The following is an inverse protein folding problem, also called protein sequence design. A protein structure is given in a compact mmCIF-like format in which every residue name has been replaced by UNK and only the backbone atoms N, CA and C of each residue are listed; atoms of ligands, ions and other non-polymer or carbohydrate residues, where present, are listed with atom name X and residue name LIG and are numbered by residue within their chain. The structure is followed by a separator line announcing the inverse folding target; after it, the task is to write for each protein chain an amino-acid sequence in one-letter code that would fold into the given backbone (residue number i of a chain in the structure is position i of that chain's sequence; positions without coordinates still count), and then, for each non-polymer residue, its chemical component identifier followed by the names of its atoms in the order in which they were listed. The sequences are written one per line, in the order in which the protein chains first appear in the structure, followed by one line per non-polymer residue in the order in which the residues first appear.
data_IF_933426841983
#
_entry.id   IF_933426841983
#
_cell.length_a   1.000
_cell.length_b   1.000
_cell.length_c   1.000
_cell.angle_alpha   90.00
_cell.angle_beta   90.00
_cell.angle_gamma   90.00
#
_symmetry.space_group_name_H-M   'P 1'
#
loop_
_entity.id
_entity.type
_entity.pdbx_description
1 polymer ?
#
# COMPACT_ATOMS: atom_id res chain seq x y z
N UNK A 1 -12.42 1.81 1.13
CA UNK A 1 -11.08 2.06 1.03
C UNK A 1 -10.66 1.72 2.54
N UNK A 2 -8.89 0.93 2.78
CA UNK A 2 -8.42 0.37 4.36
C UNK A 2 -8.63 1.44 4.99
N UNK A 3 -9.74 0.97 6.13
CA UNK A 3 -9.81 1.90 7.73
C UNK A 3 -10.54 3.18 6.97
N UNK A 4 -11.27 3.45 6.28
CA UNK A 4 -11.74 4.88 5.92
C UNK A 4 -12.92 5.32 6.99
N UNK A 5 -13.76 3.90 7.46
CA UNK A 5 -14.87 4.58 8.27
C UNK A 5 -14.32 4.92 9.42
N UNK A 6 -13.52 3.80 10.11
CA UNK A 6 -12.53 3.69 10.98
C UNK A 6 -11.94 5.09 11.10
N UNK A 7 -11.30 5.68 10.23
CA UNK A 7 -10.14 7.08 9.76
C UNK A 7 -10.96 8.26 10.41
N UNK A 8 -12.49 8.21 9.41
CA UNK A 8 -13.69 9.42 9.43
C UNK A 8 -13.79 9.60 10.62
N UNK A 9 -14.39 8.55 11.67
CA UNK A 9 -15.04 8.34 13.06
C UNK A 9 -13.44 9.42 13.74
N UNK A 10 -12.33 8.62 13.69
CA UNK A 10 -11.26 9.10 14.75
C UNK A 10 -10.84 10.23 14.39
N UNK A 11 -10.93 10.47 13.00
CA UNK A 11 -10.67 12.23 13.07
C UNK A 11 -11.66 13.32 13.44
N UNK A 12 -13.32 13.07 13.50
CA UNK A 12 -14.02 13.76 13.79
C UNK A 12 -13.68 14.08 15.44
N UNK A 13 -13.34 12.64 16.40
CA UNK A 13 -13.06 13.65 17.88
C UNK A 13 -11.73 13.83 17.62
N UNK A 14 -10.78 13.66 17.01
CA UNK A 14 -9.35 14.44 16.97
C UNK A 14 -9.79 16.00 16.62
N UNK A 15 -10.42 16.28 16.08
CA UNK A 15 -10.94 17.51 15.27
C UNK A 15 -10.71 18.34 16.45
N UNK A 16 -12.14 17.53 17.67
CA UNK A 16 -12.51 18.47 18.34
C UNK A 16 -11.37 18.45 19.83
N UNK A 17 -10.50 17.83 20.10
CA UNK A 17 -9.32 17.73 20.57
C UNK A 17 -8.28 18.66 20.28
N UNK A 18 -7.99 18.66 19.23
CA UNK A 18 -7.54 20.05 18.61
C UNK A 18 -7.53 21.15 18.41
N UNK A 19 -8.98 21.58 18.23
CA UNK A 19 -9.58 22.61 18.58
C UNK A 19 -9.85 23.51 20.22
N UNK A 20 -9.39 22.36 21.61
CA UNK A 20 -9.55 23.09 22.30
C UNK A 20 -8.53 23.12 23.02
N UNK A 21 -8.52 24.36 23.37
CA UNK A 21 -6.47 25.29 23.57
C UNK A 21 -6.42 24.53 25.18
N UNK A 22 -6.67 23.77 25.86
CA UNK A 22 -6.79 23.04 27.40
C UNK A 22 -7.54 22.26 27.16
N UNK A 23 -7.36 21.07 27.82
CA UNK A 23 -7.80 19.54 28.19
C UNK A 23 -7.90 19.23 29.23
N UNK A 24 -9.10 19.13 30.26
CA UNK A 24 -9.34 18.06 31.76
C UNK A 24 -9.25 17.37 31.16
N UNK A 25 -9.22 16.32 32.44
CA UNK A 25 -9.43 14.93 32.57
C UNK A 25 -10.44 14.43 32.09
N UNK A 26 -11.95 15.16 32.38
CA UNK A 26 -13.18 14.66 32.20
C UNK A 26 -13.11 14.51 30.12
N UNK A 27 -12.97 15.91 29.27
CA UNK A 27 -12.56 16.13 28.27
C UNK A 27 -11.70 14.69 27.28
N UNK A 28 -10.68 14.20 27.91
CA UNK A 28 -9.82 13.19 27.51
C UNK A 28 -10.61 11.48 27.68
N UNK A 29 -11.58 11.11 28.74
CA UNK A 29 -12.03 10.16 29.00
C UNK A 29 -13.64 10.03 28.35
N UNK A 30 -14.11 11.23 27.71
CA UNK A 30 -15.24 11.50 26.65
C UNK A 30 -14.69 11.28 25.53
N UNK A 31 -13.61 11.76 25.12
CA UNK A 31 -13.11 11.51 23.67
C UNK A 31 -12.47 9.89 23.67
N UNK A 32 -12.15 9.50 24.67
CA UNK A 32 -11.54 8.14 24.79
C UNK A 32 -13.00 7.00 24.52
N UNK A 33 -13.87 7.54 25.20
CA UNK A 33 -15.47 7.04 25.26
C UNK A 33 -15.34 6.53 23.52
N UNK A 34 -15.24 8.09 23.02
CA UNK A 34 -16.23 7.81 21.27
C UNK A 34 -15.40 6.91 20.88
N UNK A 35 -13.96 6.71 20.69
CA UNK A 35 -12.22 6.14 20.35
C UNK A 35 -12.74 4.78 20.29
N UNK A 36 -13.25 4.31 21.75
CA UNK A 36 -13.86 3.40 22.20
C UNK A 36 -14.85 2.36 21.09
N UNK A 37 -15.74 3.47 20.77
CA UNK A 37 -16.95 3.06 20.05
C UNK A 37 -16.30 3.14 18.71
N UNK A 38 -16.06 3.90 17.99
CA UNK A 38 -15.39 3.66 16.69
C UNK A 38 -14.61 2.62 16.79
N UNK A 39 -13.51 2.18 17.42
CA UNK A 39 -12.98 0.86 17.44
C UNK A 39 -13.91 -0.55 17.49
N UNK A 40 -14.77 -0.59 18.44
CA UNK A 40 -16.26 -1.77 18.34
C UNK A 40 -17.10 -1.69 17.04
N UNK A 41 -17.32 -0.39 16.58
CA UNK A 41 -17.56 -0.26 15.17
C UNK A 41 -17.15 -0.71 14.02
N UNK A 42 -15.73 -0.35 14.09
CA UNK A 42 -14.78 -1.50 13.41
C UNK A 42 -14.29 -2.79 13.10
N UNK A 43 -15.27 -3.80 13.77
CA UNK A 43 -15.16 -4.37 14.75
C UNK A 43 -13.89 -5.39 15.18
N UNK A 44 -13.27 -4.25 15.97
CA UNK A 44 -12.23 -4.76 16.94
C UNK A 44 -12.33 -5.60 17.82
N UNK A 45 -11.85 -6.50 18.24
CA UNK A 45 -12.32 -7.60 19.35
C UNK A 45 -12.20 -6.56 20.68
N UNK A 46 -13.53 -6.54 21.59
CA UNK A 46 -13.56 -6.13 22.63
C UNK A 46 -12.32 -6.19 23.88
N UNK A 47 -12.08 -6.85 24.09
CA UNK A 47 -10.16 -7.41 25.28
C UNK A 47 -9.29 -6.31 24.24
N UNK A 48 -9.27 -6.73 23.10
CA UNK A 48 -8.45 -5.37 22.85
C UNK A 48 -8.78 -3.91 22.80
N UNK A 49 -9.58 -3.77 22.36
CA UNK A 49 -9.92 -2.18 22.50
C UNK A 49 -9.88 -1.29 23.95
N UNK A 50 -10.19 -2.52 24.87
CA UNK A 50 -10.82 -2.28 26.56
C UNK A 50 -9.18 -2.12 26.91
N UNK A 51 -8.24 -2.92 26.52
CA UNK A 51 -6.90 -2.75 27.09
C UNK A 51 -6.12 -1.58 26.13
N UNK A 52 -6.13 -1.44 24.98
CA UNK A 52 -5.89 0.19 24.12
C UNK A 52 -6.59 1.15 25.02
N UNK A 53 -7.78 1.30 25.20
CA UNK A 53 -8.59 2.32 26.01
C UNK A 53 -7.98 2.76 27.27
N UNK A 54 -7.77 2.29 28.13
CA UNK A 54 -6.92 1.62 28.91
C UNK A 54 -5.43 2.61 29.82
N UNK A 55 -4.61 2.16 28.14
CA UNK A 55 -3.51 2.67 28.59
C UNK A 55 -3.16 3.65 27.85
N UNK A 56 -4.45 4.22 27.10
CA UNK A 56 -4.02 5.09 26.03
C UNK A 56 -4.41 6.29 26.99
N UNK A 57 -5.66 6.45 28.16
CA UNK A 57 -6.13 6.69 29.26
C UNK A 57 -5.32 7.02 30.03
N UNK A 58 -5.07 6.32 30.62
CA UNK A 58 -3.81 6.31 31.61
C UNK A 58 -2.81 7.48 30.84
N UNK A 59 -2.06 7.44 29.81
CA UNK A 59 -1.10 8.37 29.53
C UNK A 59 -1.61 9.64 29.04
N UNK A 60 -2.43 9.92 28.52
CA UNK A 60 -3.55 10.83 28.29
C UNK A 60 -3.79 11.80 29.30
N UNK A 61 -3.92 11.40 30.48
CA UNK A 61 -4.63 12.45 31.66
C UNK A 61 -3.42 12.74 32.59
N UNK A 62 -1.93 12.52 32.18
CA UNK A 62 -0.90 12.92 33.03
C UNK A 62 -0.45 14.10 33.05
N UNK A 63 0.13 14.93 34.01
CA UNK A 63 -0.12 16.17 34.03
C UNK A 63 0.55 16.51 33.22
N UNK A 64 1.99 16.03 32.30
CA UNK A 64 2.55 16.74 31.90
C UNK A 64 1.82 16.96 30.34
N UNK A 65 0.38 16.10 30.22
CA UNK A 65 -0.26 16.35 28.57
C UNK A 65 -1.01 17.37 29.12
N UNK A 66 -1.27 17.17 30.20
CA UNK A 66 -2.88 18.41 30.69
C UNK A 66 -2.07 19.78 30.41
N UNK A 67 -1.23 19.82 30.87
CA UNK A 67 -0.32 21.20 31.15
C UNK A 67 0.39 21.41 29.71
N UNK A 68 0.67 20.75 28.91
CA UNK A 68 0.77 21.23 27.47
C UNK A 68 0.55 22.06 26.86
N UNK A 69 1.46 22.86 26.49
CA UNK A 69 0.62 24.11 25.23
C UNK A 69 0.20 23.25 24.04
N UNK A 70 0.07 22.03 23.80
CA UNK A 70 -0.77 21.53 22.66
C UNK A 70 -1.46 19.99 23.45
N UNK A 71 -2.11 20.29 23.96
CA UNK A 71 -2.32 19.17 25.15
C UNK A 71 -3.62 17.73 23.87
N UNK A 72 -3.87 18.31 22.79
CA UNK A 72 -4.88 17.64 22.22
C UNK A 72 -4.09 17.06 21.25
N UNK A 73 -2.86 17.43 20.61
CA UNK A 73 -1.67 16.96 19.38
C UNK A 73 -1.43 15.89 20.45
N UNK A 74 -1.02 16.03 21.73
CA UNK A 74 -0.04 14.77 22.74
C UNK A 74 -0.86 13.94 22.48
N UNK A 75 -2.37 13.90 22.92
CA UNK A 75 -3.33 13.20 23.29
C UNK A 75 -3.22 12.12 21.76
N UNK A 76 -3.31 12.51 20.39
CA UNK A 76 -3.22 12.10 19.08
C UNK A 76 -1.77 11.63 19.62
N UNK A 77 -1.16 11.54 19.14
CA UNK A 77 0.51 10.94 19.43
C UNK A 77 0.55 9.76 20.21
N UNK A 78 -0.04 9.68 21.27
CA UNK A 78 -0.08 9.05 22.16
C UNK A 78 -0.90 7.83 22.15
N UNK A 79 -1.97 7.95 21.42
CA UNK A 79 -3.06 7.35 20.11
C UNK A 79 -2.32 6.61 19.13
N UNK A 80 -1.84 7.31 18.21
CA UNK A 80 -0.84 6.88 17.22
C UNK A 80 0.51 5.30 17.83
N UNK A 81 0.93 6.11 18.85
CA UNK A 81 1.98 5.04 19.67
C UNK A 81 1.26 3.73 19.99
N UNK A 82 -0.05 3.80 20.55
CA UNK A 82 -0.96 2.74 21.16
C UNK A 82 -1.02 1.94 19.77
N UNK A 83 -1.42 2.54 18.87
CA UNK A 83 -1.90 1.81 17.62
C UNK A 83 -0.56 0.97 17.55
N UNK A 84 0.49 1.73 17.16
CA UNK A 84 2.06 0.85 16.38
C UNK A 84 1.96 -0.22 17.01
N UNK A 85 2.16 0.31 18.40
CA UNK A 85 2.64 -1.26 19.40
C UNK A 85 1.37 -2.15 19.37
N UNK A 86 -0.02 -1.97 19.26
CA UNK A 86 -0.86 -2.70 18.63
C UNK A 86 -1.10 -3.29 17.62
N UNK A 87 0.24 -3.17 16.61
CA UNK A 87 0.29 -3.90 14.87
C UNK A 87 1.51 -4.42 14.65
N UNK A 88 2.01 -4.29 16.12
CA UNK A 88 3.01 -4.74 15.74
C UNK A 88 4.63 -3.96 16.53
N UNK A 89 5.03 -3.12 16.29
CA UNK A 89 5.77 -1.64 16.73
C UNK A 89 6.65 -1.63 15.71
N UNK A 90 7.17 -2.74 14.57
CA UNK A 90 7.87 -2.97 13.53
C UNK A 90 7.32 -3.90 12.71
N UNK A 91 8.21 -3.57 11.07
CA UNK A 91 8.22 -4.75 10.12
C UNK A 91 8.73 -5.69 10.34
N UNK A 92 7.76 -6.93 10.33
CA UNK A 92 8.63 -8.50 10.14
C UNK A 92 8.86 -8.83 9.20
N UNK A 93 10.09 -8.84 9.01
CA UNK A 93 10.94 -9.93 7.87
C UNK A 93 10.49 -11.82 7.64
N UNK A 94 10.70 -12.11 6.59
CA UNK A 94 11.06 -13.09 6.47
C UNK A 94 12.26 -13.46 6.61
N UNK A 95 12.98 -14.55 7.15
CA UNK A 95 13.90 -15.05 7.61
C UNK A 95 14.71 -16.28 6.77
N UNK A 96 15.40 -16.10 5.53
CA UNK A 96 16.19 -17.09 4.69
C UNK A 96 17.14 -17.81 5.94
N UNK A 97 16.79 -19.10 5.29
CA UNK A 97 17.73 -19.71 5.64
C UNK A 97 19.38 -19.70 5.54
N UNK A 98 20.94 -19.85 5.85
CA UNK A 98 21.81 -20.10 5.27
C UNK A 98 21.61 -21.26 3.84
N UNK A 99 21.16 -22.02 3.50
CA UNK A 99 20.90 -23.07 2.74
C UNK A 99 19.75 -22.95 2.22
N UNK A 100 19.61 -22.41 0.85
CA UNK A 100 18.39 -22.69 -0.08
C UNK A 100 17.84 -24.10 0.06
N UNK A 101 16.69 -24.02 -0.87
CA UNK A 101 15.60 -23.17 -0.86
C UNK A 101 15.04 -22.75 0.81
N UNK A 102 14.47 -21.51 0.75
CA UNK A 102 13.98 -20.91 1.79
C UNK A 102 12.03 -21.51 1.56
N UNK A 103 11.68 -22.70 2.52
CA UNK A 103 10.29 -22.84 2.22
C UNK A 103 9.19 -22.04 3.12
N UNK A 104 8.10 -21.70 2.20
CA UNK A 104 7.04 -20.99 2.71
C UNK A 104 6.05 -21.91 2.11
N UNK A 105 4.71 -21.79 3.37
CA UNK A 105 3.61 -22.70 3.39
C UNK A 105 2.66 -21.66 3.71
N UNK A 106 1.78 -21.45 2.55
CA UNK A 106 0.63 -21.15 2.86
C UNK A 106 -0.23 -21.53 2.91
N UNK A 107 -1.08 -21.06 4.02
CA UNK A 107 -2.23 -21.87 4.66
C UNK A 107 -3.32 -20.94 4.84
N UNK A 108 -4.76 -21.41 5.14
CA UNK A 108 -6.13 -20.45 4.97
C UNK A 108 -7.37 -21.12 4.67
N UNK A 109 -8.24 -20.36 5.04
CA UNK A 109 -9.64 -20.67 4.42
C UNK A 109 -9.92 -20.64 3.11
N UNK A 110 -10.78 -21.07 2.19
CA UNK A 110 -10.99 -21.16 0.52
C UNK A 110 -11.97 -19.68 0.66
N UNK A 111 -11.04 -19.17 -0.37
CA UNK A 111 -11.24 -17.67 -0.84
C UNK A 111 -10.73 -16.56 -0.12
N UNK A 112 -10.12 -16.82 0.84
CA UNK A 112 -8.44 -16.21 1.35
C UNK A 112 -7.80 -15.46 0.69
N UNK A 113 -7.67 -15.30 -0.60
CA UNK A 113 -6.73 -15.19 -1.83
C UNK A 113 -5.31 -15.95 -1.32
N UNK A 114 -5.24 -17.09 -0.86
CA UNK A 114 -3.94 -18.07 -1.10
C UNK A 114 -3.26 -18.12 -2.22
N UNK A 115 -3.43 -18.48 -3.28
CA UNK A 115 -3.55 -19.10 -4.74
C UNK A 115 -2.70 -17.10 -5.07
N UNK A 116 -3.87 -16.18 -5.19
CA UNK A 116 -2.80 -14.67 -5.80
C UNK A 116 -2.07 -14.38 -5.17
N UNK A 117 -1.91 -14.40 -3.71
CA UNK A 117 -0.87 -14.20 -2.81
C UNK A 117 0.18 -15.01 -3.00
N UNK A 118 0.17 -16.25 -3.19
CA UNK A 118 1.35 -16.56 -3.72
C UNK A 118 2.25 -16.35 -4.56
N UNK A 119 1.38 -16.02 -5.41
CA UNK A 119 2.35 -15.39 -7.09
C UNK A 119 2.33 -13.70 -6.79
N UNK A 120 2.02 -13.08 -6.41
CA UNK A 120 2.28 -11.72 -5.32
C UNK A 120 3.37 -11.75 -4.42
N UNK A 121 3.56 -12.35 -4.17
CA UNK A 121 4.79 -13.06 -2.85
C UNK A 121 5.89 -13.72 -3.38
N UNK A 122 5.82 -14.44 -4.47
CA UNK A 122 6.89 -14.49 -5.59
C UNK A 122 7.37 -13.53 -6.11
N UNK A 123 6.62 -12.66 -7.16
CA UNK A 123 6.67 -11.82 -7.60
C UNK A 123 7.65 -10.87 -7.01
N UNK A 124 7.53 -10.21 -5.89
CA UNK A 124 7.99 -9.37 -4.68
C UNK A 124 9.36 -10.19 -4.69
N UNK A 125 10.07 -11.27 -4.60
CA UNK A 125 11.28 -11.42 -4.35
C UNK A 125 11.89 -12.04 -5.05
N UNK A 126 11.64 -12.19 -6.06
CA UNK A 126 11.57 -11.82 -7.86
C UNK A 126 12.44 -11.05 -8.16
N UNK A 127 11.58 -9.29 -7.76
CA UNK A 127 12.18 -8.23 -8.22
C UNK A 127 13.38 -7.81 -6.90
N UNK A 128 13.63 -9.00 -6.41
CA UNK A 128 14.75 -8.90 -4.98
C UNK A 128 16.13 -9.87 -5.37
N UNK A 129 15.72 -10.00 -6.31
CA UNK A 129 16.74 -11.07 -7.56
C UNK A 129 16.71 -12.42 -6.19
N UNK A 130 15.31 -12.94 -6.05
CA UNK A 130 15.31 -14.05 -5.78
C UNK A 130 15.10 -15.32 -7.00
N UNK A 131 14.90 -16.62 -6.85
CA UNK A 131 14.11 -17.68 -7.94
C UNK A 131 13.18 -18.19 -7.19
N UNK A 132 12.16 -17.96 -7.26
CA UNK A 132 10.76 -18.37 -6.64
C UNK A 132 10.71 -19.81 -7.31
N UNK A 133 9.69 -20.46 -6.80
CA UNK A 133 8.97 -21.57 -7.85
C UNK A 133 7.64 -21.41 -6.57
N UNK A 134 6.73 -21.78 -7.55
CA UNK A 134 5.25 -21.76 -6.85
C UNK A 134 4.98 -23.57 -6.95
N UNK A 135 4.32 -24.05 -5.67
CA UNK A 135 4.09 -25.42 -6.08
C UNK A 135 2.38 -25.63 -5.99
N UNK A 136 1.65 -25.88 -6.82
CA UNK A 136 0.58 -26.13 -6.63
C UNK A 136 0.21 -27.24 -5.99
N UNK A 137 0.23 -26.85 -4.64
CA UNK A 137 -0.39 -28.49 -3.68
C UNK A 137 -2.39 -27.99 -3.58
N UNK A 138 -2.96 -27.14 -4.18
CA UNK A 138 -4.34 -27.47 -3.99
C UNK A 138 -4.84 -28.04 -5.41
N UNK A 139 -4.98 -29.53 -4.99
CA UNK A 139 -5.80 -30.36 -6.04
C UNK A 139 -7.21 -30.41 -5.95
N UNK A 140 -7.82 -30.36 -5.29
CA UNK A 140 -9.46 -30.39 -4.84
C UNK A 140 -10.21 -29.95 -5.76
N UNK A 141 -9.87 -28.65 -6.07
CA UNK A 141 -10.15 -27.82 -7.27
C UNK A 141 -9.94 -27.57 -8.76
N UNK A 142 -10.55 -28.47 -9.56
CA UNK A 142 -10.16 -28.61 -11.15
C UNK A 142 -9.61 -27.12 -11.35
N UNK A 143 -10.36 -26.17 -10.82
CA UNK A 143 -9.32 -24.93 -11.45
C UNK A 143 -8.08 -24.38 -10.67
N UNK A 144 -8.08 -25.19 -9.82
CA UNK A 144 -7.07 -23.99 -8.60
C UNK A 144 -5.81 -24.47 -9.30
N UNK A 145 -5.02 -25.58 -9.81
CA UNK A 145 -3.95 -25.91 -10.54
C UNK A 145 -3.68 -24.56 -11.43
N UNK A 146 -4.83 -24.43 -12.51
CA UNK A 146 -4.61 -23.45 -13.96
C UNK A 146 -4.93 -22.41 -13.25
N UNK A 147 -5.10 -21.67 -12.37
CA UNK A 147 -5.52 -20.26 -11.79
C UNK A 147 -3.96 -20.44 -10.92
N UNK A 148 -3.13 -21.14 -11.10
CA UNK A 148 -2.19 -20.92 -9.99
C UNK A 148 -1.24 -20.71 -11.39
N UNK A 149 -1.12 -21.34 -12.43
CA UNK A 149 -0.65 -21.50 -13.58
C UNK A 149 -0.38 -19.81 -14.26
N UNK A 150 -1.55 -19.41 -14.42
CA UNK A 150 -2.00 -18.40 -15.28
C UNK A 150 -1.76 -17.04 -14.40
N UNK A 151 -1.89 -17.23 -12.94
CA UNK A 151 -0.66 -15.94 -11.99
C UNK A 151 0.22 -15.90 -11.76
N UNK A 152 1.00 -17.26 -12.15
CA UNK A 152 2.15 -17.30 -11.81
C UNK A 152 3.13 -16.75 -13.30
N UNK A 153 2.16 -17.16 -14.23
CA UNK A 153 2.83 -16.85 -15.48
C UNK A 153 2.95 -15.35 -15.53
N UNK A 154 2.10 -14.20 -15.09
CA UNK A 154 1.13 -12.99 -14.96
C UNK A 154 2.67 -12.70 -13.90
N UNK A 155 3.28 -13.39 -12.91
CA UNK A 155 3.91 -12.88 -12.37
C UNK A 155 5.81 -13.36 -12.66
N UNK A 156 5.67 -14.10 -13.86
CA UNK A 156 7.05 -14.41 -14.61
C UNK A 156 7.70 -15.34 -13.66
N UNK A 157 7.16 -16.15 -12.87
CA UNK A 157 7.60 -17.40 -11.98
C UNK A 157 7.18 -18.74 -12.15
N UNK A 158 8.16 -19.33 -12.30
CA UNK A 158 7.52 -21.16 -12.38
C UNK A 158 7.02 -21.54 -11.96
N UNK A 159 5.91 -22.76 -12.05
CA UNK A 159 4.82 -23.36 -11.23
C UNK A 159 5.41 -24.53 -11.36
N UNK A 160 5.21 -25.12 -10.37
CA UNK A 160 5.29 -26.89 -10.38
C UNK A 160 4.37 -27.49 -9.77
N UNK A 161 3.63 -28.44 -10.59
CA UNK A 161 2.20 -29.10 -10.41
C UNK A 161 2.78 -30.64 -11.02
N UNK A 162 1.75 -31.43 -10.76
CA UNK A 162 1.90 -32.59 -11.23
C UNK A 162 0.36 -33.24 -11.58
N UNK A 163 -0.17 -32.45 -11.73
CA UNK A 163 -2.20 -32.92 -12.02
C UNK A 163 -2.89 -32.75 -10.33
N UNK A 164 -3.72 -33.92 -10.63
CA UNK A 164 -4.37 -33.78 -9.02
C UNK A 164 -4.21 -35.38 -8.57
N UNK A 165 -2.86 -35.37 -7.94
CA UNK A 165 -2.46 -36.35 -6.93
C UNK A 165 -2.54 -36.07 -5.50
N UNK A 166 -1.84 -36.84 -4.71
CA UNK A 166 -1.56 -36.55 -3.12
C UNK A 166 -0.69 -35.22 -3.13
N UNK A 167 -1.21 -34.19 -2.49
CA UNK A 167 -0.26 -32.76 -2.42
C UNK A 167 1.07 -33.35 -1.88
N UNK A 168 0.84 -34.11 -0.96
CA UNK A 168 1.97 -34.50 -0.48
C UNK A 168 3.24 -35.17 -1.01
N UNK A 169 2.76 -36.12 -2.56
CA UNK A 169 3.97 -36.17 -3.30
C UNK A 169 4.50 -35.03 -4.02
N UNK A 170 3.00 -34.08 -4.20
CA UNK A 170 3.52 -32.82 -4.92
C UNK A 170 4.34 -32.16 -4.11
N UNK A 171 4.44 -31.51 -3.29
CA UNK A 171 5.32 -30.84 -2.31
C UNK A 171 6.66 -31.63 -2.02
N UNK A 172 6.79 -33.06 -2.02
CA UNK A 172 8.38 -33.44 -1.60
C UNK A 172 8.64 -33.42 -3.29
N UNK A 173 8.24 -33.99 -4.55
CA UNK A 173 8.78 -33.91 -5.93
C UNK A 173 8.73 -32.34 -6.26
N UNK A 174 8.13 -31.24 -5.77
CA UNK A 174 8.37 -30.03 -6.30
C UNK A 174 9.92 -29.40 -5.14
N UNK A 175 9.84 -29.56 -3.86
CA UNK A 175 11.05 -29.50 -3.24
C UNK A 175 12.55 -29.89 -3.98
N UNK A 176 12.42 -31.15 -3.98
CA UNK A 176 13.28 -31.47 -4.99
C UNK A 176 14.18 -30.68 -6.18
N UNK A 177 12.85 -30.83 -6.90
CA UNK A 177 12.87 -30.16 -8.95
C UNK A 177 13.45 -28.72 -7.77
N UNK A 178 12.95 -27.74 -7.09
CA UNK A 178 13.36 -26.31 -6.36
C UNK A 178 15.23 -26.73 -5.69
N UNK A 179 15.60 -27.68 -5.66
CA UNK A 179 17.22 -27.93 -5.67
C UNK A 179 17.53 -28.04 -6.36
N UNK A 180 17.33 -29.43 -7.43
CA UNK A 180 18.02 -29.45 -8.31
C UNK A 180 17.56 -28.34 -9.66
N UNK A 181 17.22 -27.47 -9.79
CA UNK A 181 17.33 -26.23 -10.80
C UNK A 181 17.87 -24.98 -9.85
N UNK A 182 17.71 -25.18 -8.80
CA UNK A 182 18.68 -24.23 -7.57
C UNK A 182 17.85 -22.45 -7.59
N UNK A 183 16.35 -23.06 -7.32
CA UNK A 183 15.82 -22.43 -7.11
C UNK A 183 15.94 -21.78 -5.41
N UNK A 184 15.82 -20.67 -4.83
CA UNK A 184 16.04 -20.44 -3.32
C UNK A 184 15.36 -19.90 -2.51
N UNK A 185 13.73 -20.10 -3.40
CA UNK A 185 12.58 -19.58 -2.44
C UNK A 185 11.83 -20.91 -3.36
N UNK A 186 10.89 -21.34 -2.32
CA UNK A 186 9.96 -22.06 -2.76
C UNK A 186 8.30 -21.60 -1.91
N UNK A 187 7.05 -21.59 -2.64
CA UNK A 187 6.56 -20.78 -1.79
C UNK A 187 5.23 -22.11 -2.12
N UNK A 188 4.49 -22.89 -1.78
CA UNK A 188 3.83 -23.64 -1.55
C UNK A 188 2.10 -23.17 -1.36
N UNK A 189 1.17 -23.05 -2.41
CA UNK A 189 0.10 -23.07 -2.70
C UNK A 189 -1.07 -24.16 -1.89
N UNK A 190 -1.24 -24.31 -0.23
CA UNK A 190 -2.13 -25.33 -0.32
C UNK A 190 -3.84 -25.54 -0.29
N UNK A 191 -4.51 -26.44 -0.33
CA UNK A 191 -5.69 -26.59 -0.15
C UNK A 191 -6.35 -25.52 1.23
N UNK A 192 -7.27 -24.90 0.44
CA UNK A 192 -8.01 -24.46 1.69
C UNK A 192 -9.90 -25.10 1.32
N UNK A 193 -10.59 -25.22 2.72
CA UNK A 193 -11.35 -25.44 2.66
C UNK A 193 -12.51 -24.09 3.41
N UNK A 194 -13.91 -24.34 3.02
CA UNK A 194 -14.64 -23.28 3.28
C UNK A 194 -14.54 -23.07 5.15
N UNK A 195 -14.48 -23.94 5.55
CA UNK A 195 -14.72 -24.29 7.24
C UNK A 195 -13.48 -24.60 7.90
N UNK A 196 -12.88 -24.75 8.96
CA UNK A 196 -11.73 -25.98 9.35
C UNK A 196 -12.13 -26.94 9.95
N UNK A 197 -11.85 -28.00 9.23
CA UNK A 197 -12.11 -29.39 9.56
C UNK A 197 -10.72 -30.50 9.88
N UNK A 198 -11.08 -31.15 10.48
CA UNK A 198 -9.97 -32.12 10.87
C UNK A 198 -8.79 -32.66 9.67
N UNK A 199 -9.44 -32.88 8.59
CA UNK A 199 -9.22 -33.58 7.56
C UNK A 199 -8.26 -32.62 6.68
N UNK A 200 -8.59 -31.63 6.59
CA UNK A 200 -7.68 -30.21 5.92
C UNK A 200 -6.63 -30.13 7.26
N UNK A 201 -6.57 -29.81 8.33
CA UNK A 201 -5.28 -29.62 9.51
C UNK A 201 -4.84 -30.71 9.42
N UNK A 202 -4.98 -32.19 9.25
CA UNK A 202 -4.33 -33.54 8.94
C UNK A 202 -3.51 -33.48 7.91
N UNK A 203 -3.99 -33.10 6.83
CA UNK A 203 -3.38 -32.75 5.34
C UNK A 203 -2.09 -31.95 5.81
N UNK A 204 -2.47 -30.56 6.07
CA UNK A 204 -1.44 -29.79 6.43
C UNK A 204 -0.14 -30.08 7.25
N UNK A 205 -0.98 -30.59 8.60
CA UNK A 205 0.11 -31.11 9.51
C UNK A 205 1.19 -32.43 9.18
N UNK A 206 0.83 -32.77 7.83
CA UNK A 206 2.09 -34.26 6.76
C UNK A 206 2.16 -33.46 6.24
N UNK A 207 1.87 -32.16 5.43
CA UNK A 207 2.47 -31.35 4.39
C UNK A 207 3.70 -30.59 5.05
N UNK A 208 3.45 -29.80 6.25
CA UNK A 208 4.11 -29.10 7.27
C UNK A 208 5.02 -30.18 7.38
N UNK A 209 4.99 -31.41 8.06
CA UNK A 209 6.43 -32.47 7.71
C UNK A 209 7.12 -32.59 7.04
N UNK A 210 6.35 -32.96 5.63
CA UNK A 210 7.44 -33.23 4.53
C UNK A 210 7.92 -31.94 4.38
N UNK A 211 7.66 -30.77 4.16
CA UNK A 211 8.17 -29.50 3.72
C UNK A 211 9.16 -28.92 4.59
N UNK A 212 8.96 -29.52 5.70
CA UNK A 212 9.58 -28.91 6.90
C UNK A 212 10.30 -26.90 6.67
N UNK A 213 8.95 -26.47 6.51
CA UNK A 213 8.99 -24.91 6.25
C UNK A 213 9.45 -23.81 6.98
N UNK A 214 10.45 -23.14 6.60
CA UNK A 214 10.99 -22.42 7.19
C UNK A 214 10.02 -21.25 7.98
N UNK A 215 8.85 -20.62 7.32
CA UNK A 215 7.95 -19.85 7.13
C UNK A 215 6.35 -20.79 7.28
N UNK A 216 5.22 -20.71 8.00
CA UNK A 216 4.23 -20.94 7.82
C UNK A 216 3.08 -19.62 7.90
N UNK A 217 2.64 -19.45 6.80
CA UNK A 217 2.19 -17.89 6.38
C UNK A 217 0.60 -18.42 6.48
N UNK A 218 -0.25 -17.69 6.99
CA UNK A 218 -1.63 -17.47 7.41
C UNK A 218 -1.84 -16.46 6.52
N UNK A 219 -2.88 -16.95 5.42
CA UNK A 219 -4.11 -16.34 4.65
C UNK A 219 -4.82 -15.41 5.21
N UNK A 220 -5.31 -14.31 5.24
CA UNK A 220 -6.83 -14.04 5.88
C UNK A 220 -7.39 -13.07 5.18
N UNK A 221 -8.38 -13.46 4.78
CA UNK A 221 -9.44 -11.73 4.35
C UNK A 221 -9.55 -11.10 5.27
N UNK A 222 -9.11 -9.69 5.43
CA UNK A 222 -9.49 -8.49 6.32
C UNK A 222 -10.74 -8.24 6.13
N UNK A 223 -11.88 -8.33 5.48
CA UNK A 223 -13.30 -8.57 5.49
C UNK A 223 -14.00 -9.12 6.60
N UNK A 224 -13.32 -10.22 6.69
CA UNK A 224 -14.47 -11.54 8.07
C UNK A 224 -14.31 -10.74 9.18
N UNK A 225 -13.28 -9.80 9.02
CA UNK A 225 -13.45 -9.22 10.69
C UNK A 225 -12.64 -9.68 12.18
N UNK A 226 -13.90 -9.60 12.81
CA UNK A 226 -13.18 -10.41 14.25
C UNK A 226 -13.58 -12.02 13.71
N UNK A 227 -13.91 -12.78 12.83
CA UNK A 227 -13.60 -14.03 12.50
C UNK A 227 -12.12 -14.37 12.20
N UNK A 228 -11.50 -13.50 11.42
CA UNK A 228 -9.98 -13.36 11.04
C UNK A 228 -9.29 -13.75 12.32
N UNK A 229 -9.65 -13.30 13.54
CA UNK A 229 -9.07 -13.67 14.51
C UNK A 229 -9.21 -15.11 15.19
N UNK A 230 -10.36 -15.75 15.25
CA UNK A 230 -10.40 -16.92 15.27
C UNK A 230 -10.22 -17.90 14.42
N UNK A 231 -10.19 -17.66 12.87
CA UNK A 231 -8.90 -18.30 11.96
C UNK A 231 -7.51 -18.28 11.82
N UNK A 232 -7.00 -17.28 12.74
CA UNK A 232 -6.09 -17.28 13.12
C UNK A 232 -5.78 -18.25 13.93
N UNK A 233 -6.39 -17.91 15.38
CA UNK A 233 -6.03 -18.69 16.51
C UNK A 233 -6.29 -20.37 16.03
N UNK A 234 -6.87 -20.67 15.55
CA UNK A 234 -7.27 -22.19 15.47
C UNK A 234 -6.11 -22.33 14.42
N UNK A 235 -5.78 -21.75 13.42
CA UNK A 235 -4.55 -22.50 12.30
C UNK A 235 -3.46 -22.35 13.46
N UNK A 236 -3.28 -21.45 14.19
CA UNK A 236 -1.82 -21.19 15.21
C UNK A 236 -2.17 -22.78 16.08
N UNK A 237 -3.04 -23.07 17.43
CA UNK A 237 -3.13 -24.45 17.34
C UNK A 237 -2.91 -25.25 16.98
N UNK A 238 -3.25 -26.01 15.61
CA UNK A 238 -3.14 -26.40 15.13
C UNK A 238 -1.93 -26.87 14.06
N UNK A 239 -0.91 -25.93 13.66
CA UNK A 239 -0.35 -25.86 12.86
C UNK A 239 0.96 -25.12 13.58
N UNK A 240 1.04 -24.10 14.72
CA UNK A 240 1.85 -23.02 14.71
C UNK A 240 2.25 -22.40 13.47
N UNK A 241 1.59 -21.54 13.29
CA UNK A 241 1.29 -20.06 12.16
C UNK A 241 3.08 -19.49 12.61
N UNK A 242 3.56 -19.01 11.87
CA UNK A 242 4.60 -18.07 12.14
C UNK A 242 4.05 -16.15 11.74
N UNK A 243 3.48 -16.27 10.65
CA UNK A 243 2.89 -14.91 10.55
C UNK A 243 1.48 -15.09 9.65
N UNK A 244 1.17 -13.74 9.14
CA UNK A 244 -0.10 -13.37 8.72
C UNK A 244 0.18 -12.54 7.34
N UNK A 245 -0.75 -12.82 6.42
CA UNK A 245 -1.18 -11.94 5.31
C UNK A 245 -2.36 -11.43 5.63
N UNK A 246 -3.00 -10.74 5.54
CA UNK A 246 -3.63 -9.65 5.46
C UNK A 246 -4.44 -9.38 3.71
N UNK A 247 -5.11 -9.89 3.06
CA UNK A 247 -5.90 -9.76 1.95
C UNK A 247 -7.05 -8.87 2.24
N UNK A 248 -7.11 -8.50 0.78
CA UNK A 248 -8.58 -7.34 0.67
C UNK A 248 -8.61 -6.39 1.49
N UNK A 249 -7.36 -5.61 2.26
CA UNK A 249 -7.62 -4.43 3.49
C UNK A 249 -7.99 -3.05 2.26
N UNK A 250 -7.82 -3.54 0.99
CA UNK A 250 -8.09 -2.20 0.27
C UNK A 250 -9.61 -1.85 0.28
N UNK A 251 -10.69 -3.10 0.71
CA UNK A 251 -11.99 -3.28 0.36
C UNK A 251 -12.48 -3.39 2.16
N UNK A 252 -11.29 -3.33 2.87
CA UNK A 252 -12.07 -3.44 4.86
C UNK A 252 -11.84 -1.76 4.79
N UNK A 253 -13.44 -1.45 4.82
CA UNK A 253 -13.54 -0.07 5.81
C UNK A 253 -13.24 0.19 7.41
N UNK A 254 -13.66 -1.14 7.78
CA UNK A 254 -13.39 -1.13 9.16
C UNK A 254 -11.80 -1.24 9.75
N UNK A 255 -11.53 -2.30 9.34
CA UNK A 255 -9.86 -2.46 10.44
C UNK A 255 -9.52 -3.02 10.80
N UNK A 256 -10.66 -4.20 11.69
CA UNK A 256 -10.81 -5.11 12.97
C UNK A 256 -10.22 -5.74 12.93
N UNK A 257 -9.69 -6.21 11.76
CA UNK A 257 -8.90 -7.64 11.54
C UNK A 257 -7.66 -7.25 11.97
N UNK A 258 -6.95 -6.37 11.50
CA UNK A 258 -5.15 -5.72 11.48
C UNK A 258 -4.96 -5.32 12.89
N UNK A 259 -6.03 -4.93 13.47
CA UNK A 259 -5.94 -4.37 14.68
C UNK A 259 -5.66 -5.61 15.95
N UNK A 260 -6.37 -6.48 15.84
CA UNK A 260 -6.68 -7.83 16.23
C UNK A 260 -6.41 -8.93 16.90
N UNK A 261 -5.75 -9.23 14.97
CA UNK A 261 -4.89 -10.80 14.77
C UNK A 261 -3.48 -10.58 15.49
N UNK A 262 -2.58 -9.66 15.65
CA UNK A 262 -1.23 -9.76 16.43
C UNK A 262 -2.13 -9.93 18.09
N UNK A 263 -2.54 -8.64 18.37
CA UNK A 263 -3.18 -8.68 19.91
C UNK A 263 -3.70 -10.33 20.07
N UNK A 264 -4.29 -10.65 19.60
CA UNK A 264 -5.03 -12.27 20.07
C UNK A 264 -3.79 -13.24 19.95
N UNK A 265 -3.34 -13.10 18.86
CA UNK A 265 -2.26 -14.61 18.56
C UNK A 265 -1.16 -14.33 18.72
N UNK A 266 -0.46 -13.14 18.70
CA UNK A 266 0.97 -12.98 19.40
C UNK A 266 1.85 -13.28 17.67
N UNK A 267 1.13 -13.45 16.81
CA UNK A 267 1.47 -13.53 15.14
C UNK A 267 1.56 -12.32 14.71
N UNK A 268 2.87 -11.65 14.04
CA UNK A 268 3.57 -10.85 13.50
C UNK A 268 2.05 -10.74 11.83
N UNK A 269 2.12 -9.54 11.31
CA UNK A 269 1.45 -9.39 10.15
C UNK A 269 2.34 -9.06 9.57
N UNK A 270 2.93 -9.90 8.37
CA UNK A 270 4.21 -9.34 7.66
C UNK A 270 3.52 -9.10 6.15
N UNK A 271 2.60 -9.09 5.70
CA UNK A 271 2.25 -8.84 4.36
C UNK A 271 0.96 -8.06 4.78
N UNK A 272 0.57 -7.34 3.20
CA UNK A 272 -1.10 -6.76 2.75
C UNK A 272 -1.41 -6.81 1.25
N UNK A 273 -2.64 -7.04 1.27
CA UNK A 273 -3.06 -7.35 -0.72
C UNK A 273 -4.02 -6.16 -0.06
N UNK A 274 -3.41 -5.21 -0.94
CA UNK A 274 -4.04 -3.59 -1.20
C UNK A 274 -5.04 -3.50 -2.61
N UNK A 275 -5.09 -4.65 -2.99
CA UNK A 275 -5.91 -5.11 -4.23
C UNK A 275 -5.78 -6.09 -5.23
N UNK A 276 -6.11 -6.19 -6.40
CA UNK A 276 -6.29 -7.64 -7.45
C UNK A 276 -5.14 -7.58 -7.75
N UNK A 277 -4.64 -5.86 -8.48
CA UNK A 277 -3.04 -6.46 -9.09
C UNK A 277 -1.98 -6.77 -8.56
N UNK A 278 -1.40 -7.89 -9.49
CA UNK A 278 0.39 -8.43 -8.64
C UNK A 278 1.28 -7.10 -7.98
N UNK A 279 0.45 -6.17 -8.35
CA UNK A 279 1.64 -5.04 -7.80
C UNK A 279 1.52 -4.52 -6.30
N UNK A 280 -0.43 -4.81 -6.11
CA UNK A 280 -1.08 -3.93 -5.03
C UNK A 280 -0.93 -5.12 -4.12
N UNK A 281 0.46 -5.39 -3.75
CA UNK A 281 0.87 -6.46 -2.27
C UNK A 281 2.28 -5.14 -2.10
N UNK A 282 2.21 -5.32 -0.21
CA UNK A 282 3.09 -4.40 0.08
C UNK A 282 3.77 -5.07 1.66
N UNK A 283 4.92 -5.06 2.15
CA UNK A 283 5.08 -5.15 3.34
C UNK A 283 4.13 -4.62 4.50
N UNK A 284 3.72 -5.24 5.43
CA UNK A 284 3.07 -4.63 6.32
C UNK A 284 4.32 -3.44 6.93
N UNK A 285 4.01 -2.22 7.43
CA UNK A 285 4.34 -0.88 8.29
C UNK A 285 3.62 -0.52 9.52
N UNK A 286 3.31 -1.02 10.72
CA UNK A 286 2.89 -0.89 11.73
C UNK A 286 2.33 1.16 12.12
N UNK A 287 3.70 1.55 11.66
CA UNK A 287 3.77 3.06 12.14
C UNK A 287 2.87 3.66 10.37
N UNK A 288 2.65 3.16 8.97
CA UNK A 288 2.20 3.55 7.80
C UNK A 288 0.62 3.56 8.56
N UNK A 289 0.16 2.15 8.65
CA UNK A 289 -0.92 1.97 8.62
C UNK A 289 -1.62 2.77 10.28
N UNK A 290 -1.40 2.78 10.86
CA UNK A 290 -1.60 4.02 12.08
C UNK A 290 -1.52 5.05 11.88
N UNK A 291 -0.90 5.77 10.74
CA UNK A 291 -0.98 6.89 10.09
C UNK A 291 -2.20 7.34 9.21
N UNK A 292 -2.39 6.44 8.22
CA UNK A 292 -3.28 5.65 7.17
C UNK A 292 -5.06 5.75 8.72
N UNK A 293 -4.52 5.43 9.47
CA UNK A 293 -6.22 5.08 10.38
C UNK A 293 -6.24 6.58 10.97
N UNK A 294 -5.42 7.68 11.35
CA UNK A 294 -5.45 8.32 11.42
C UNK A 294 -5.43 9.50 10.69
N UNK A 295 -5.84 9.39 9.23
CA UNK A 295 -6.10 10.23 8.19
C UNK A 295 -4.60 11.38 7.90
N UNK A 296 -3.43 10.88 8.83
CA UNK A 296 -2.34 11.56 8.35
C UNK A 296 -1.51 11.42 7.07
N UNK A 297 -2.22 10.56 6.07
CA UNK A 297 -1.81 9.79 4.99
C UNK A 297 -0.46 9.14 5.25
N UNK A 298 -0.20 8.64 3.86
CA UNK A 298 1.01 7.84 4.00
C UNK A 298 2.06 8.06 2.98
N UNK A 299 2.50 9.51 3.80
CA UNK A 299 3.96 9.61 2.78
C UNK A 299 4.87 8.84 2.62
N UNK A 300 5.98 8.09 3.68
CA UNK A 300 6.53 7.40 2.85
C UNK A 300 6.35 6.27 2.44
N UNK A 301 4.85 5.86 2.16
CA UNK A 301 4.98 5.02 1.18
C UNK A 301 5.00 5.64 -0.18
N UNK A 302 4.46 6.69 -0.45
CA UNK A 302 4.60 7.69 -1.42
C UNK A 302 6.04 8.07 -2.09
N UNK A 303 6.88 8.17 -1.37
CA UNK A 303 7.97 8.32 -1.58
C UNK A 303 8.54 7.59 -2.03
N UNK A 304 8.58 6.12 -1.45
CA UNK A 304 8.77 4.63 -2.03
C UNK A 304 8.23 4.40 -3.18
N UNK A 305 7.25 4.82 -3.11
CA UNK A 305 6.76 4.31 -5.00
C UNK A 305 7.31 5.41 -5.79
N UNK A 306 7.90 6.47 -5.50
CA UNK A 306 8.54 7.61 -6.28
C UNK A 306 9.91 7.42 -5.97
N UNK A 307 10.82 6.96 -5.81
CA UNK A 307 11.72 6.62 -5.40
C UNK A 307 11.77 5.31 -6.67
N UNK A 308 10.88 4.16 -6.58
CA UNK A 308 11.33 3.13 -7.50
C UNK A 308 10.94 3.17 -8.79
N UNK A 309 9.78 3.83 -9.03
CA UNK A 309 9.54 4.13 -10.26
C UNK A 309 10.39 5.22 -10.91
N UNK A 310 11.18 6.48 -10.18
CA UNK A 310 12.10 7.08 -11.24
C UNK A 310 13.66 6.92 -11.22
N UNK A 311 14.26 6.60 -12.61
CA UNK A 311 15.36 6.26 -12.54
C UNK A 311 15.85 7.77 -12.26
N UNK A 312 16.89 7.21 -11.41
CA UNK A 312 18.21 8.75 -11.28
C UNK A 312 18.60 8.80 -12.11
N UNK A 313 19.09 8.14 -13.37
CA UNK A 313 19.88 8.90 -14.48
C UNK A 313 18.32 9.56 -16.11
N UNK A 314 17.21 9.04 -15.44
CA UNK A 314 15.97 9.88 -16.18
C UNK A 314 15.75 11.43 -15.38
N UNK A 315 15.77 11.11 -13.79
CA UNK A 315 15.76 12.42 -13.02
C UNK A 315 16.68 13.28 -13.49
N UNK A 316 17.91 12.86 -13.79
CA UNK A 316 18.77 13.94 -13.88
C UNK A 316 19.32 14.31 -15.64
N UNK A 317 19.06 13.50 -16.48
CA UNK A 317 18.59 14.18 -17.88
C UNK A 317 17.39 14.92 -17.72
N UNK A 318 16.05 14.80 -17.08
CA UNK A 318 15.35 15.62 -17.00
C UNK A 318 15.56 16.95 -16.64
N UNK A 319 16.35 17.00 -15.06
CA UNK A 319 17.02 18.30 -14.81
C UNK A 319 17.69 18.89 -15.44
N UNK A 320 18.72 18.47 -16.31
CA UNK A 320 19.64 18.77 -17.23
C UNK A 320 19.04 19.36 -18.34
N UNK A 321 17.89 18.79 -19.20
CA UNK A 321 17.04 19.21 -20.24
C UNK A 321 16.36 20.19 -19.87
N UNK A 322 15.55 20.35 -18.38
CA UNK A 322 15.08 21.56 -18.37
C UNK A 322 15.86 22.97 -18.05
N UNK A 323 17.18 22.41 -17.87
CA UNK A 323 17.88 23.90 -17.80
C UNK A 323 18.23 24.33 -19.14
N UNK A 324 18.75 23.49 -20.16
CA UNK A 324 19.07 23.85 -21.63
C UNK A 324 17.59 24.65 -22.52
N UNK A 325 16.53 23.40 -22.54
CA UNK A 325 15.47 23.60 -23.71
C UNK A 325 14.07 24.07 -22.59
N UNK A 326 13.98 23.62 -21.39
CA UNK A 326 12.84 24.35 -20.71
C UNK A 326 12.11 23.11 -20.81
N UNK A 327 10.74 23.15 -19.86
CA UNK A 327 9.95 22.06 -20.49
C UNK A 327 8.95 22.23 -21.49
N UNK A 328 8.91 20.62 -22.04
CA UNK A 328 7.73 20.82 -22.75
C UNK A 328 6.63 20.13 -22.70
N UNK A 329 5.76 19.23 -24.02
CA UNK A 329 4.60 18.70 -23.58
C UNK A 329 5.55 17.08 -24.03
N UNK A 330 6.22 16.69 -23.79
CA UNK A 330 6.76 15.93 -24.63
C UNK A 330 7.49 14.99 -22.94
N UNK A 331 7.58 16.06 -22.17
CA UNK A 331 7.89 16.29 -20.83
C UNK A 331 6.96 16.10 -20.06
N UNK A 332 5.36 16.58 -20.10
CA UNK A 332 4.49 16.53 -19.50
C UNK A 332 3.62 14.98 -19.66
N UNK A 333 4.10 14.45 -21.15
CA UNK A 333 3.58 13.13 -20.95
C UNK A 333 4.07 12.28 -20.27
N UNK A 334 5.59 11.83 -20.16
CA UNK A 334 6.52 11.04 -19.67
C UNK A 334 6.42 11.05 -17.90
N UNK A 335 6.27 12.81 -17.63
CA UNK A 335 5.38 12.79 -16.21
C UNK A 335 4.39 12.06 -15.99
N UNK A 336 3.20 11.76 -16.79
CA UNK A 336 1.89 11.63 -16.79
C UNK A 336 2.02 9.69 -16.54
N UNK A 337 2.94 9.30 -17.51
CA UNK A 337 3.40 8.12 -17.79
C UNK A 337 3.56 7.59 -16.10
N UNK A 338 5.13 8.25 -15.54
CA UNK A 338 5.56 8.25 -14.45
C UNK A 338 4.58 8.09 -13.49
N UNK A 339 3.76 8.64 -13.22
CA UNK A 339 3.03 9.10 -12.46
C UNK A 339 1.93 7.72 -12.45
N UNK A 340 1.51 7.21 -13.49
CA UNK A 340 0.35 6.36 -13.90
C UNK A 340 1.09 4.57 -13.11
N UNK A 341 2.71 4.42 -13.38
CA UNK A 341 3.12 3.44 -13.15
C UNK A 341 3.25 3.36 -11.33
N UNK A 342 3.11 4.62 -11.26
CA UNK A 342 3.07 4.27 -9.41
C UNK A 342 1.97 4.34 -9.07
N UNK A 343 1.14 3.65 -9.76
CA UNK A 343 -1.05 2.98 -9.26
C UNK A 343 -1.87 3.58 -9.72
N UNK A 344 -3.07 3.32 -9.04
CA UNK A 344 -3.92 4.02 -9.57
C UNK A 344 -4.00 5.71 -8.80
N UNK A 345 -4.61 6.43 -9.48
CA UNK A 345 -4.92 7.99 -9.22
C UNK A 345 -5.48 7.79 -7.90
N UNK A 346 -6.41 6.85 -7.73
CA UNK A 346 -7.30 7.15 -6.60
C UNK A 346 -6.11 6.38 -5.17
N UNK A 347 -5.28 5.58 -5.49
CA UNK A 347 -4.01 4.90 -4.98
C UNK A 347 -3.44 5.74 -4.36
N UNK A 348 -2.78 7.29 -5.10
CA UNK A 348 -1.71 7.88 -4.66
C UNK A 348 -2.36 9.14 -4.27
N UNK A 349 -3.99 9.47 -4.78
CA UNK A 349 -4.40 10.45 -3.89
C UNK A 349 -4.72 10.03 -2.38
N UNK A 350 -4.43 9.29 -1.98
CA UNK A 350 -5.24 8.49 -1.07
C UNK A 350 -4.12 8.55 0.15
N UNK A 351 -2.73 8.52 -0.29
CA UNK A 351 -1.76 8.80 0.53
C UNK A 351 -1.84 10.28 1.13
N UNK A 352 -2.08 10.86 0.54
CA UNK A 352 -1.65 12.37 0.69
C UNK A 352 -2.20 12.86 1.90
N UNK A 353 -2.12 13.43 2.78
CA UNK A 353 -2.64 13.67 4.16
C UNK A 353 -3.99 14.65 3.76
N UNK A 354 -4.97 14.63 4.33
CA UNK A 354 -6.61 15.46 3.81
C UNK A 354 -7.10 15.05 2.62
N UNK A 355 -6.54 13.81 2.41
CA UNK A 355 -6.59 13.38 1.29
C UNK A 355 -8.94 12.63 1.38
N UNK A 356 -9.44 12.76 2.75
CA UNK A 356 -10.09 12.13 2.96
C UNK A 356 -11.32 13.17 2.25
N UNK A 357 -11.30 14.20 1.86
CA UNK A 357 -12.26 15.58 1.56
C UNK A 357 -12.08 15.31 -0.33
N UNK A 358 -11.30 14.54 -0.91
CA UNK A 358 -11.53 14.33 -2.15
C UNK A 358 -12.70 12.95 -2.15
N UNK A 359 -14.17 13.11 -3.17
CA UNK A 359 -14.97 12.11 -3.28
C UNK A 359 -14.37 11.32 -4.76
N UNK A 360 -14.83 9.94 -4.58
CA UNK A 360 -14.25 8.80 -5.24
C UNK A 360 -14.42 9.35 -6.78
N UNK A 361 -15.63 10.36 -7.14
CA UNK A 361 -16.66 11.09 -8.40
C UNK A 361 -15.51 11.80 -8.71
N UNK A 362 -14.98 12.97 -7.62
CA UNK A 362 -13.79 14.17 -8.13
C UNK A 362 -12.36 12.88 -8.68
N UNK A 363 -11.58 11.98 -7.94
CA UNK A 363 -11.18 11.38 -8.68
C UNK A 363 -11.15 10.56 -10.05
N UNK A 364 -12.36 9.98 -10.54
CA UNK A 364 -12.85 9.53 -11.58
C UNK A 364 -12.61 10.39 -12.98
N UNK A 365 -13.54 11.35 -12.69
CA UNK A 365 -12.92 12.75 -13.24
C UNK A 365 -11.60 13.27 -13.53
N UNK A 366 -10.76 13.10 -12.15
CA UNK A 366 -9.62 13.54 -13.02
C UNK A 366 -8.66 12.28 -13.59
N UNK A 367 -9.36 10.62 -13.49
CA UNK A 367 -8.67 10.18 -14.41
C UNK A 367 -9.16 10.39 -15.82
N UNK A 368 -10.55 10.49 -15.73
CA UNK A 368 -10.75 10.95 -17.69
C UNK A 368 -10.21 11.87 -17.88
N UNK A 369 -10.04 12.71 -17.34
CA UNK A 369 -9.53 14.22 -17.55
C UNK A 369 -7.93 13.97 -17.98
N UNK A 370 -7.10 13.00 -17.53
CA UNK A 370 -6.22 12.57 -17.56
C UNK A 370 -5.53 12.21 -18.91
N UNK A 371 -6.37 11.02 -19.38
CA UNK A 371 -6.91 10.12 -20.44
C UNK A 371 -7.08 11.17 -21.39
N UNK A 372 -7.97 11.93 -21.77
CA UNK A 372 -8.00 12.95 -22.61
C UNK A 372 -6.75 13.90 -22.65
N UNK A 373 -6.16 14.06 -21.40
CA UNK A 373 -4.82 15.20 -21.75
C UNK A 373 -4.20 14.00 -22.63
N UNK A 374 -3.93 12.93 -22.39
CA UNK A 374 -2.60 12.06 -23.17
C UNK A 374 -3.25 11.92 -24.48
N UNK A 375 -4.17 11.83 -24.57
CA UNK A 375 -4.91 11.59 -26.30
C UNK A 375 -4.49 13.07 -26.73
N UNK A 376 -5.00 14.23 -26.27
CA UNK A 376 -4.73 15.05 -27.11
C UNK A 376 -3.17 15.56 -27.38
N UNK A 377 -2.65 14.93 -26.72
CA UNK A 377 -0.54 15.74 -26.36
C UNK A 377 -0.15 14.06 -27.86
N UNK A 378 -0.81 12.92 -27.70
CA UNK A 378 -0.01 11.77 -28.58
C UNK A 378 -0.98 12.27 -29.96
N UNK A 379 -2.09 13.22 -30.46
CA UNK A 379 -2.52 13.72 -31.62
C UNK A 379 -1.82 14.49 -31.98
N UNK A 380 -0.57 15.07 -31.06
CA UNK A 380 0.07 16.32 -31.78
C UNK A 380 1.49 15.61 -32.04
N UNK A 381 1.72 16.67 -33.55
CA UNK A 381 3.18 16.62 -33.79
C UNK A 381 4.12 16.33 -33.19
N UNK A 382 5.51 16.03 -33.19
CA UNK A 382 6.49 16.33 -32.57
C UNK A 382 7.07 17.50 -32.20
N UNK A 383 6.86 18.48 -33.53
CA UNK A 383 7.23 19.82 -33.34
C UNK A 383 6.49 20.52 -32.46
N UNK A 384 4.95 20.39 -32.50
CA UNK A 384 4.32 21.07 -31.80
C UNK A 384 3.72 20.82 -30.61
N UNK A 385 4.77 19.28 -29.65
CA UNK A 385 5.25 18.87 -28.33
C UNK A 385 6.37 19.99 -28.25
N UNK A 386 7.44 20.09 -29.03
CA UNK A 386 8.41 20.91 -28.34
C UNK A 386 8.45 22.11 -28.42
N UNK A 387 7.18 23.01 -29.48
CA UNK A 387 6.77 24.05 -29.17
C UNK A 387 4.98 24.67 -29.39
N UNK A 388 4.95 24.28 -28.56
CA UNK A 388 3.24 24.69 -28.45
C UNK A 388 2.84 25.80 -28.95
N UNK A 389 3.79 26.66 -28.84
CA UNK A 389 3.18 28.13 -29.47
C UNK A 389 2.94 28.01 -31.24
N UNK A 390 3.41 27.33 -31.99
CA UNK A 390 3.08 27.16 -33.27
C UNK A 390 1.86 26.60 -33.29
N UNK A 391 0.83 25.77 -32.86
CA UNK A 391 -0.41 25.46 -32.40
C UNK A 391 -1.48 26.67 -32.93
N UNK A 392 -1.71 27.01 -34.66
CA UNK A 392 -2.87 27.39 -34.91
C UNK A 392 -4.16 26.86 -34.72
N UNK A 393 -5.30 27.57 -35.13
CA UNK A 393 -6.59 27.15 -35.24
C UNK A 393 -6.71 25.74 -36.13
N UNK A 394 -6.03 25.81 -37.16
CA UNK A 394 -6.49 24.86 -37.79
C UNK A 394 -5.56 23.35 -37.00
N UNK A 395 -4.49 23.62 -36.52
CA UNK A 395 -4.03 22.45 -35.96
C UNK A 395 -4.43 22.30 -34.36
N UNK A 396 -5.24 23.35 -34.13
CA UNK A 396 -6.38 22.70 -32.50
C UNK A 396 -7.62 22.05 -33.19
N UNK A 397 -8.15 21.87 -33.92
CA UNK A 397 -9.07 21.50 -34.47
C UNK A 397 -8.57 19.98 -35.24
N UNK A 398 -7.29 20.20 -35.96
CA UNK A 398 -6.83 18.84 -36.05
C UNK A 398 -6.64 17.83 -34.90
N UNK A 399 -6.14 18.68 -33.78
CA UNK A 399 -5.65 17.86 -32.83
C UNK A 399 -6.71 17.68 -31.89
N UNK A 400 -8.06 18.03 -31.89
CA UNK A 400 -9.13 17.75 -30.98
C UNK A 400 -9.94 16.32 -32.09
N UNK A 401 -10.28 16.82 -33.47
CA UNK A 401 -10.68 15.46 -33.78
C UNK A 401 -9.62 14.72 -33.84
N UNK A 402 -8.09 14.39 -33.38
CA UNK A 402 -7.62 13.55 -33.42
C UNK A 402 -7.59 12.66 -32.20
N UNK A 403 -7.48 13.35 -31.34
CA UNK A 403 -8.05 13.16 -29.78
C UNK A 403 -9.69 12.74 -29.05
N UNK A 404 -10.36 12.90 -30.17
CA UNK A 404 -12.10 12.41 -29.95
C UNK A 404 -12.21 13.61 -28.77
N UNK A 405 -11.79 15.13 -29.10
CA UNK A 405 -12.12 15.62 -27.86
C UNK A 405 -12.37 17.55 -28.44
N UNK A 406 -12.90 18.11 -27.78
CA UNK A 406 -13.27 19.16 -28.56
C UNK A 406 -12.21 20.21 -28.29
N UNK A 407 -12.21 21.31 -29.57
CA UNK A 407 -11.23 22.88 -29.34
C UNK A 407 -11.07 23.23 -28.19
N UNK A 408 -11.95 23.17 -27.33
CA UNK A 408 -12.17 23.86 -25.95
C UNK A 408 -11.04 23.23 -25.19
N UNK A 409 -11.11 21.70 -24.77
CA UNK A 409 -10.23 20.97 -24.32
C UNK A 409 -8.54 21.41 -24.49
N UNK A 410 -8.44 21.66 -25.68
CA UNK A 410 -6.97 21.47 -25.86
C UNK A 410 -6.85 22.78 -26.08
N UNK A 411 -7.40 23.84 -25.87
CA UNK A 411 -7.25 25.66 -25.06
C UNK A 411 -6.93 25.55 -23.82
N UNK A 412 -7.69 24.92 -23.42
CA UNK A 412 -7.60 24.48 -21.53
C UNK A 412 -6.17 23.57 -21.89
N UNK A 413 -6.30 22.73 -22.25
CA UNK A 413 -4.65 21.89 -22.21
C UNK A 413 -3.13 23.16 -22.19
N UNK A 414 -3.57 23.76 -23.42
CA UNK A 414 -2.33 24.98 -24.08
C UNK A 414 -2.22 25.97 -22.75
N UNK A 415 -3.32 26.54 -22.19
CA UNK A 415 -2.91 27.55 -21.33
C UNK A 415 -3.18 27.04 -20.15
N UNK A 416 -3.34 25.86 -19.59
CA UNK A 416 -2.71 24.98 -18.43
C UNK A 416 -1.13 25.19 -18.13
N UNK A 417 -1.05 24.54 -19.51
CA UNK A 417 0.71 24.62 -19.74
C UNK A 417 1.42 25.22 -20.19
N UNK A 418 0.95 26.31 -20.34
CA UNK A 418 1.24 27.52 -19.99
C UNK A 418 1.89 28.40 -18.84
N UNK A 419 0.83 28.34 -18.00
CA UNK A 419 0.48 28.38 -16.55
C UNK A 419 1.64 27.67 -15.82
N UNK A 420 2.05 26.52 -16.14
CA UNK A 420 3.05 25.61 -15.32
C UNK A 420 3.92 26.16 -15.76
N UNK A 421 4.54 26.49 -16.97
CA UNK A 421 5.91 26.75 -17.33
C UNK A 421 5.94 28.47 -16.59
N UNK A 422 5.39 28.86 -17.17
CA UNK A 422 5.48 30.47 -15.89
C UNK A 422 5.49 30.39 -14.53
N UNK A 423 5.03 29.15 -13.80
CA UNK A 423 5.26 29.02 -12.56
C UNK A 423 6.96 28.40 -12.56
N UNK A 424 6.97 27.27 -13.03
CA UNK A 424 8.73 26.54 -13.24
C UNK A 424 9.51 27.67 -13.06
N UNK A 425 9.40 28.47 -13.85
CA UNK A 425 10.56 30.28 -14.17
C UNK A 425 10.80 30.33 -12.95
N UNK A 426 9.36 30.74 -12.41
CA UNK A 426 9.42 31.54 -11.32
C UNK A 426 9.84 31.45 -9.88
N UNK A 427 9.97 29.74 -9.77
CA UNK A 427 10.63 28.47 -9.22
C UNK A 427 12.09 29.14 -9.30
N UNK A 428 12.71 29.33 -9.93
CA UNK A 428 13.51 28.45 -10.87
C UNK A 428 14.11 27.68 -11.27
N UNK A 429 13.36 26.44 -11.56
CA UNK A 429 13.27 25.67 -12.06
C UNK A 429 13.49 25.35 -13.46
N UNK A 430 14.60 26.17 -13.82
CA UNK A 430 14.63 26.62 -15.60
C UNK A 430 15.15 27.81 -16.00
N UNK A 431 15.72 28.42 -15.36
CA UNK A 431 16.69 29.60 -15.55
C UNK A 431 17.61 29.65 -15.32
N UNK A 432 19.16 29.93 -16.18
CA UNK A 432 20.19 30.19 -15.91
C UNK A 432 20.33 31.10 -14.32
N UNK A 433 21.34 30.15 -13.33
CA UNK A 433 21.24 30.97 -12.11
C UNK A 433 22.85 31.92 -12.16
N UNK A 434 22.58 32.78 -12.41
CA UNK A 434 23.85 33.79 -12.48
C UNK A 434 23.24 35.30 -12.18
N UNK A 435 22.84 35.40 -11.32
CA UNK A 435 22.19 36.58 -9.89
C UNK A 435 22.25 36.17 -8.48
N UNK A 436 22.73 36.57 -7.70
CA UNK A 436 22.88 36.89 -6.24
C UNK A 436 21.11 36.71 -5.80
N UNK A 437 20.30 36.69 -6.46
CA UNK A 437 18.97 37.01 -5.95
C UNK A 437 18.91 35.48 -5.61
N UNK A 438 19.31 34.82 -6.61
CA UNK A 438 18.52 33.12 -6.31
C UNK A 438 18.95 32.68 -5.14
N UNK A 439 19.98 32.95 -5.00
CA UNK A 439 20.58 32.26 -3.41
C UNK A 439 19.57 32.68 -2.50
N UNK A 440 19.17 33.80 -2.40
CA UNK A 440 18.59 33.79 -1.27
C UNK A 440 17.05 32.89 -1.03
N UNK A 441 16.56 33.27 -2.20
CA UNK A 441 15.37 32.89 -2.59
C UNK A 441 15.58 30.83 -2.35
N UNK A 442 16.66 30.57 -2.26
CA UNK A 442 16.76 28.99 -2.13
C UNK A 442 16.97 28.86 -0.60
N UNK A 443 17.85 29.50 -0.29
CA UNK A 443 17.76 29.52 1.20
C UNK A 443 16.81 29.29 2.15
N UNK A 444 15.51 30.27 1.67
CA UNK A 444 14.45 30.45 2.34
C UNK A 444 12.99 29.22 1.53
N UNK A 445 13.69 28.60 0.45
CA UNK A 445 12.49 26.79 0.68
C UNK A 445 13.17 26.23 0.80
N UNK A 446 14.58 25.85 1.15
CA UNK A 446 15.14 24.91 2.31
C UNK A 446 14.77 25.66 3.40
N UNK A 447 14.36 26.67 4.47
CA UNK A 447 13.94 26.72 5.66
C UNK A 447 12.58 26.58 5.63
N UNK A 448 11.57 26.78 4.75
CA UNK A 448 9.88 26.19 4.72
C UNK A 448 9.91 24.90 4.19
N UNK A 449 10.73 24.38 4.03
CA UNK A 449 10.73 22.56 4.52
C UNK A 449 10.81 21.74 5.32
N UNK A 450 12.30 22.47 5.98
CA UNK A 450 12.62 21.90 7.29
C UNK A 450 12.18 22.79 8.28
N UNK A 451 11.60 23.87 8.05
CA UNK A 451 10.48 24.45 9.41
C UNK A 451 9.94 23.38 10.14
N UNK A 452 10.40 22.57 10.54
CA UNK A 452 8.84 21.60 11.26
C UNK A 452 9.78 20.32 12.62
N UNK A 453 11.05 20.72 12.87
CA UNK A 453 11.34 20.07 14.21
C UNK A 453 11.50 20.78 14.76
N UNK A 454 10.97 21.25 16.45
CA UNK A 454 11.63 21.39 17.71
C UNK A 454 12.19 20.40 18.30
N UNK A 455 13.45 20.68 19.00
CA UNK A 455 13.74 20.38 19.93
C UNK A 455 12.82 20.08 20.73
#
# INVERSE_FOLDING_TARGET
MAFEGLSEKLNGVFKRLKSRGKLSEADVKEAMREVKMALLEADVSYKVVKDFIAKVTERSVGEEVLKSLTPGQQVIKIVNDELIKLMGEANSKINFPNKPPCIIMMCGLQGSGKTTHAAKLAKMFKKEGKRPLLIAADVYRPAAIEQLKVVGERAEVAVFEMGQIDPRKIVKEGIKHAKDYGNDLVIIDTAGRLHIDEELMNELKDIKKIAEPNEIMLVVDAMIGQDAVKVASSFDEALGIDSVILTKLDSDTRGGAALSVLAVTGKPIKFVGMGEKLDEFEAFHPERMASRILGMGDMLTLIEKATQTVDEKDAKKLAEKMQEKGFDLNDLLEQMKQIQKMGSMKSIIRMLPGANKVTDEQVEQGEVQLKKTEAMINSMTRAEREKPAIIDPKRKRRNAAGSGTQVSDVNQLLKQFEQMQKMMKQFGIGGNLHGKKSRRNRAALLKGLGGGMPQ
#
